data_IF_827707059203
#
_entry.id   IF_827707059203
#
_cell.length_a   1.000
_cell.length_b   1.000
_cell.length_c   1.000
_cell.angle_alpha   90.00
_cell.angle_beta   90.00
_cell.angle_gamma   90.00
#
_symmetry.space_group_name_H-M   'P 1'
#
loop_
_entity.id
_entity.type
_entity.pdbx_description
1 polymer ?
#
# COMPACT_ATOMS: atom_id res chain seq x y z
N UNK A 1 0.72 20.51 -21.10
CA UNK A 1 0.88 19.60 -22.29
C UNK A 1 -0.24 18.13 -22.24
N UNK A 2 -0.99 18.34 -23.65
CA UNK A 2 -2.56 17.57 -23.17
C UNK A 2 -1.83 16.19 -23.71
N UNK A 3 -2.39 15.38 -23.36
CA UNK A 3 -2.19 13.51 -23.33
C UNK A 3 -3.41 13.25 -23.75
N UNK A 4 -3.19 12.73 -25.01
CA UNK A 4 -4.29 12.33 -25.93
C UNK A 4 -4.38 11.19 -26.09
N UNK A 5 -5.14 10.48 -25.62
CA UNK A 5 -5.55 8.94 -25.29
C UNK A 5 -6.44 8.41 -26.38
N UNK A 6 -5.48 7.99 -27.42
CA UNK A 6 -6.31 7.23 -28.65
C UNK A 6 -6.24 5.52 -28.40
N UNK A 7 -7.35 4.96 -28.91
CA UNK A 7 -8.19 3.91 -29.15
C UNK A 7 -8.04 3.18 -30.24
N UNK A 8 -7.41 2.03 -30.56
CA UNK A 8 -7.21 1.80 -31.63
C UNK A 8 -9.30 1.29 -32.03
N UNK A 9 -9.86 1.07 -33.13
CA UNK A 9 -11.48 1.25 -33.33
C UNK A 9 -11.55 -1.04 -33.37
N UNK A 10 -10.57 -1.66 -33.66
CA UNK A 10 -10.06 -3.15 -33.33
C UNK A 10 -10.87 -3.11 -31.89
N UNK A 11 -10.11 -2.60 -30.68
CA UNK A 11 -10.37 -2.70 -29.18
C UNK A 11 -11.51 -2.07 -28.95
N UNK A 12 -11.83 -1.52 -29.80
CA UNK A 12 -13.46 -1.12 -29.31
C UNK A 12 -14.58 -1.76 -29.64
N UNK A 13 -14.34 -2.25 -30.86
CA UNK A 13 -15.26 -3.04 -31.50
C UNK A 13 -15.18 -4.26 -30.91
N UNK A 14 -14.32 -4.99 -30.39
CA UNK A 14 -14.62 -6.41 -29.93
C UNK A 14 -13.73 -6.80 -28.83
N UNK A 15 -15.03 -7.59 -27.73
CA UNK A 15 -14.55 -7.56 -26.15
C UNK A 15 -13.37 -8.42 -25.98
N UNK A 16 -13.17 -9.52 -27.00
CA UNK A 16 -12.09 -10.40 -26.63
C UNK A 16 -10.83 -9.70 -26.87
N UNK A 17 -10.51 -8.56 -28.01
CA UNK A 17 -9.50 -7.89 -28.44
C UNK A 17 -9.67 -7.08 -27.22
N UNK A 18 -10.50 -6.32 -27.11
CA UNK A 18 -10.16 -5.56 -25.67
C UNK A 18 -9.62 -6.29 -24.11
N UNK A 19 -10.05 -7.24 -23.77
CA UNK A 19 -9.84 -8.49 -22.78
C UNK A 19 -8.17 -8.56 -23.33
N UNK A 20 -7.84 -9.58 -24.23
CA UNK A 20 -6.45 -9.39 -24.61
C UNK A 20 -5.56 -8.27 -24.30
N UNK A 21 -5.58 -7.10 -24.52
CA UNK A 21 -5.10 -5.94 -24.52
C UNK A 21 -4.89 -5.38 -23.03
N UNK A 22 -6.10 -5.30 -22.69
CA UNK A 22 -6.11 -5.35 -20.94
C UNK A 22 -5.12 -6.48 -19.96
N UNK A 23 -5.64 -7.45 -20.34
CA UNK A 23 -4.17 -8.21 -19.70
C UNK A 23 -3.09 -8.36 -20.65
N UNK A 24 -2.81 -8.19 -21.48
CA UNK A 24 -1.32 -7.98 -22.14
C UNK A 24 -0.60 -6.62 -20.85
N UNK A 25 -1.55 -4.94 -21.23
CA UNK A 25 -0.67 -4.44 -19.92
C UNK A 25 -0.92 -4.60 -18.96
N UNK A 26 -1.87 -5.11 -18.12
CA UNK A 26 -2.02 -5.49 -16.45
C UNK A 26 -0.94 -6.41 -16.30
N UNK A 27 -0.79 -7.52 -17.01
CA UNK A 27 0.32 -8.75 -16.57
C UNK A 27 1.98 -8.61 -17.21
N UNK A 28 2.14 -7.20 -17.14
CA UNK A 28 3.71 -6.62 -17.85
C UNK A 28 4.45 -6.67 -16.75
N UNK A 29 3.71 -6.54 -15.03
CA UNK A 29 4.89 -6.67 -14.22
C UNK A 29 5.41 -7.69 -14.02
N UNK A 30 6.59 -8.07 -13.60
CA UNK A 30 7.29 -9.37 -13.43
C UNK A 30 7.08 -9.68 -11.96
N UNK A 31 7.30 -10.78 -11.34
CA UNK A 31 7.52 -10.94 -9.83
C UNK A 31 8.71 -10.04 -9.31
N UNK A 32 8.74 -9.56 -7.77
CA UNK A 32 9.71 -9.23 -7.11
C UNK A 32 10.93 -10.39 -7.32
N UNK A 33 12.64 -10.09 -7.17
CA UNK A 33 13.48 -11.35 -7.59
C UNK A 33 12.99 -11.96 -5.88
N UNK A 34 13.37 -12.96 -5.88
CA UNK A 34 13.06 -13.81 -4.79
C UNK A 34 14.18 -13.40 -3.49
N UNK A 35 15.47 -13.54 -4.18
CA UNK A 35 16.92 -13.41 -3.26
C UNK A 35 17.01 -12.14 -2.65
N UNK A 36 16.66 -10.53 -3.99
CA UNK A 36 16.57 -9.62 -3.81
C UNK A 36 15.25 -9.18 -2.50
N UNK A 37 13.66 -9.44 -2.75
CA UNK A 37 13.34 -9.29 -1.13
C UNK A 37 13.63 -10.46 -0.30
N UNK A 38 13.95 -11.38 0.15
CA UNK A 38 14.69 -12.10 1.10
C UNK A 38 15.61 -11.34 1.81
N UNK A 39 16.59 -10.99 0.72
CA UNK A 39 17.89 -9.65 1.53
C UNK A 39 16.82 -8.28 2.04
N UNK A 40 16.51 -8.33 1.50
CA UNK A 40 15.33 -7.12 1.86
C UNK A 40 14.79 -7.12 3.30
N UNK A 41 13.93 -7.93 3.55
CA UNK A 41 12.95 -8.35 4.09
C UNK A 41 14.21 -8.44 6.00
N UNK A 42 15.16 -9.41 5.80
CA UNK A 42 16.34 -9.50 6.43
C UNK A 42 17.03 -8.28 7.02
N UNK A 43 17.66 -7.34 6.28
CA UNK A 43 17.62 -5.98 6.78
C UNK A 43 16.74 -5.46 7.54
N UNK A 44 15.53 -5.31 7.08
CA UNK A 44 14.00 -4.64 7.59
C UNK A 44 14.02 -5.46 8.89
N UNK A 45 14.44 -6.80 9.28
CA UNK A 45 14.05 -7.42 10.50
C UNK A 45 15.19 -7.05 11.40
N UNK A 46 16.70 -7.26 11.03
CA UNK A 46 17.36 -6.42 12.02
C UNK A 46 17.66 -4.89 12.20
N UNK A 47 17.45 -3.87 11.24
CA UNK A 47 16.98 -2.74 11.98
C UNK A 47 15.74 -2.52 12.57
N UNK A 48 14.51 -3.49 12.34
CA UNK A 48 13.40 -3.51 13.55
C UNK A 48 14.22 -4.42 15.34
N UNK A 49 14.90 -5.43 15.12
CA UNK A 49 15.35 -5.53 16.39
C UNK A 49 16.27 -4.96 16.84
N UNK A 50 17.15 -3.62 16.19
CA UNK A 50 18.20 -3.30 17.05
C UNK A 50 17.33 -1.47 17.52
N UNK A 51 15.59 -1.58 17.07
CA UNK A 51 14.86 -0.17 17.72
C UNK A 51 13.90 -0.15 18.66
N UNK A 52 14.26 0.03 20.04
CA UNK A 52 13.70 0.19 21.27
C UNK A 52 12.17 0.38 20.86
N UNK A 53 11.88 1.72 19.88
CA UNK A 53 10.83 1.96 19.68
C UNK A 53 10.15 2.33 18.25
N UNK A 54 10.33 1.18 17.74
CA UNK A 54 9.84 1.22 15.71
C UNK A 54 7.90 1.90 15.63
N UNK A 55 7.56 2.22 14.81
CA UNK A 55 6.67 2.98 14.14
C UNK A 55 6.35 2.16 13.08
N UNK A 56 4.77 2.15 12.48
CA UNK A 56 5.46 1.82 11.21
C UNK A 56 4.26 2.99 10.36
N UNK A 57 4.44 3.95 9.53
CA UNK A 57 3.79 4.40 8.43
C UNK A 57 3.53 4.52 7.06
N UNK A 58 2.08 4.49 7.27
CA UNK A 58 1.14 3.72 6.13
C UNK A 58 0.89 4.86 5.01
N UNK A 59 1.71 4.97 4.33
CA UNK A 59 1.46 6.28 3.24
C UNK A 59 1.28 5.12 1.89
N UNK A 60 0.32 6.96 1.19
CA UNK A 60 -0.69 7.28 0.38
C UNK A 60 -0.73 6.38 -1.48
N UNK A 61 1.38 5.80 -1.37
CA UNK A 61 1.86 5.04 -2.24
C UNK A 61 0.60 3.47 -2.47
N UNK A 62 -0.12 3.53 -1.47
CA UNK A 62 -1.13 2.15 -1.24
C UNK A 62 -2.70 2.49 -2.49
N UNK A 63 -2.82 3.77 -2.54
CA UNK A 63 -4.08 4.04 -3.23
C UNK A 63 -3.63 4.38 -4.89
N UNK A 64 -2.08 4.39 -5.06
CA UNK A 64 -1.50 4.06 -6.84
C UNK A 64 -1.15 3.16 -7.28
N UNK A 65 -1.24 1.96 -7.03
CA UNK A 65 -1.05 0.50 -7.30
C UNK A 65 -2.37 0.30 -7.64
N UNK A 66 -2.86 0.45 -9.05
CA UNK A 66 -4.40 -0.03 -9.18
C UNK A 66 -5.78 0.98 -8.62
N UNK A 67 -6.48 1.77 -9.23
CA UNK A 67 -7.75 2.04 -9.77
C UNK A 67 -8.23 2.16 -8.29
N UNK A 68 -8.82 3.34 -7.67
CA UNK A 68 -9.86 3.49 -7.03
C UNK A 68 -10.36 3.15 -6.26
N UNK A 69 -10.01 1.83 -5.53
CA UNK A 69 -10.91 1.11 -5.08
C UNK A 69 -9.74 0.49 -3.53
N UNK A 70 -9.57 1.33 -2.49
CA UNK A 70 -9.12 0.87 -1.05
C UNK A 70 -10.11 -0.52 -0.89
N UNK A 71 -10.84 -0.69 -1.23
CA UNK A 71 -12.43 -1.11 -1.02
C UNK A 71 -12.36 -2.43 -1.56
N UNK A 72 -11.75 -3.38 -1.80
CA UNK A 72 -11.36 -4.99 -1.65
C UNK A 72 -12.42 -5.67 -2.48
N UNK A 73 -12.01 -5.35 -3.80
CA UNK A 73 -13.09 -5.63 -5.02
C UNK A 73 -12.71 -5.53 -6.15
N UNK A 74 -11.25 -5.08 -6.32
CA UNK A 74 -10.43 -5.31 -7.77
C UNK A 74 -9.46 -6.77 -7.74
N UNK A 75 -9.13 -7.83 -8.68
CA UNK A 75 -8.48 -8.24 -8.43
C UNK A 75 -7.43 -7.88 -9.44
N UNK A 76 -6.62 -7.27 -8.21
CA UNK A 76 -4.86 -7.43 -8.47
C UNK A 76 -4.28 -8.37 -7.60
N UNK A 77 -3.20 -8.67 -7.93
CA UNK A 77 -2.40 -9.86 -7.36
C UNK A 77 -2.41 -9.45 -5.91
N UNK A 78 -2.02 -8.28 -5.70
CA UNK A 78 -1.72 -7.93 -3.88
C UNK A 78 -2.92 -6.78 -3.76
N UNK A 79 -3.24 -6.65 -2.34
CA UNK A 79 -3.93 -6.20 -1.55
C UNK A 79 -2.99 -5.92 -0.31
N UNK A 80 -2.39 -4.58 -0.84
CA UNK A 80 -1.22 -3.32 -0.10
C UNK A 80 -2.31 -3.44 1.41
N UNK A 81 -3.53 -2.73 1.36
CA UNK A 81 -3.97 -2.50 2.54
C UNK A 81 -4.25 -3.52 3.52
N UNK A 82 -4.66 -4.77 3.17
CA UNK A 82 -4.63 -6.30 3.94
C UNK A 82 -3.30 -6.71 4.08
N UNK A 83 -1.92 -6.37 3.57
CA UNK A 83 -0.95 -6.80 4.02
C UNK A 83 -0.65 -5.86 5.21
N UNK A 84 -0.69 -4.46 4.72
CA UNK A 84 -0.72 -3.10 5.88
C UNK A 84 -0.89 -3.65 7.03
N UNK A 85 -2.41 -4.31 7.19
CA UNK A 85 -3.39 -4.71 8.50
C UNK A 85 -2.13 -6.02 9.04
N UNK A 86 -2.10 -6.67 8.00
CA UNK A 86 -1.16 -8.04 8.72
C UNK A 86 -0.16 -7.97 9.58
N UNK A 87 1.06 -7.05 8.87
CA UNK A 87 1.72 -6.55 9.22
C UNK A 87 1.95 -6.10 10.64
N UNK A 88 0.93 -5.01 10.62
CA UNK A 88 0.40 -4.49 12.19
C UNK A 88 -0.26 -5.47 12.89
N UNK A 89 -0.86 -6.17 12.51
CA UNK A 89 -0.89 -7.38 13.61
C UNK A 89 -0.20 -8.51 13.82
N UNK A 90 1.27 -8.93 13.23
CA UNK A 90 2.20 -9.81 13.34
C UNK A 90 2.87 -8.65 14.16
N UNK A 91 3.41 -7.70 13.95
CA UNK A 91 4.46 -6.55 14.62
C UNK A 91 4.24 -6.15 16.21
N UNK A 92 2.72 -5.85 16.51
CA UNK A 92 2.11 -4.95 17.06
C UNK A 92 2.68 -3.69 18.06
N UNK A 93 3.13 -3.33 17.06
CA UNK A 93 4.26 -1.93 16.83
C UNK A 93 2.73 -0.68 16.78
N UNK A 94 3.20 0.55 17.02
CA UNK A 94 2.24 1.73 16.68
C UNK A 94 2.11 2.22 15.51
N UNK A 95 1.27 2.41 14.78
CA UNK A 95 1.10 2.55 13.33
C UNK A 95 0.12 4.26 13.19
N UNK A 96 0.42 4.59 11.89
CA UNK A 96 0.22 5.75 12.23
C UNK A 96 -0.23 5.62 9.96
N UNK A 97 -1.08 6.62 9.43
CA UNK A 97 -1.64 6.92 8.24
C UNK A 97 -0.94 8.26 7.91
N UNK A 98 -0.65 8.34 7.00
CA UNK A 98 -0.53 9.06 6.21
C UNK A 98 -1.77 10.24 6.11
N UNK A 99 -2.37 11.41 5.16
CA UNK A 99 -3.61 11.79 5.00
C UNK A 99 -4.09 11.43 3.91
N UNK A 100 -3.27 10.72 2.71
CA UNK A 100 -3.57 10.10 1.58
C UNK A 100 -4.35 8.99 1.70
N UNK A 101 -4.18 7.89 2.51
CA UNK A 101 -4.76 6.70 2.72
C UNK A 101 -5.75 6.52 3.49
N UNK A 102 -6.56 7.91 4.22
CA UNK A 102 -7.30 7.67 5.33
C UNK A 102 -7.92 6.38 5.23
N UNK A 103 -8.39 6.12 6.06
CA UNK A 103 -9.43 4.98 5.60
C UNK A 103 -9.11 3.58 4.76
N UNK A 104 -8.06 3.29 4.43
CA UNK A 104 -7.32 2.21 3.62
C UNK A 104 -6.96 1.26 4.43
N UNK A 105 -6.94 1.45 5.63
CA UNK A 105 -6.71 0.40 7.19
C UNK A 105 -7.74 0.82 8.34
N UNK A 106 -8.10 -0.29 9.28
CA UNK A 106 -8.64 0.22 10.26
C UNK A 106 -7.92 0.56 11.26
N UNK A 107 -8.50 1.19 12.20
CA UNK A 107 -7.63 2.70 13.00
C UNK A 107 -8.48 1.84 14.27
N UNK A 108 -8.67 0.92 14.58
CA UNK A 108 -9.32 -0.41 15.27
C UNK A 108 -8.11 -1.39 15.61
N UNK A 109 -7.31 -1.67 15.30
CA UNK A 109 -6.14 -2.95 14.90
C UNK A 109 -5.60 -2.58 16.62
N UNK A 110 -5.74 -3.53 17.56
CA UNK A 110 -5.50 -3.46 18.53
C UNK A 110 -5.07 -2.40 19.68
N UNK A 111 -6.07 -1.57 19.76
CA UNK A 111 -5.33 -0.05 20.30
C UNK A 111 -4.01 0.34 19.50
N UNK A 112 -3.52 0.55 18.66
CA UNK A 112 -2.03 0.53 18.27
C UNK A 112 -2.09 2.07 17.49
N UNK A 113 -3.32 2.15 16.43
CA UNK A 113 -3.56 3.99 15.78
C UNK A 113 -2.93 4.94 16.47
N UNK A 114 -2.27 5.45 16.52
CA UNK A 114 -1.69 6.75 16.86
C UNK A 114 -2.13 8.00 16.11
N UNK A 115 -2.54 7.95 15.14
CA UNK A 115 -3.22 8.96 14.44
C UNK A 115 -2.94 9.15 13.02
N UNK A 116 -2.81 10.63 12.45
CA UNK A 116 -2.37 11.01 10.76
C UNK A 116 -1.07 11.55 11.05
N UNK A 117 -0.25 11.16 10.13
CA UNK A 117 1.28 11.48 9.97
C UNK A 117 1.04 12.76 9.43
N UNK A 118 1.17 13.75 9.53
CA UNK A 118 0.88 15.19 8.76
C UNK A 118 2.20 15.77 8.44
N UNK A 119 3.31 15.49 9.06
CA UNK A 119 4.65 16.20 8.99
C UNK A 119 4.37 17.41 9.83
N UNK A 120 4.44 18.93 9.46
CA UNK A 120 4.28 19.83 10.50
C UNK A 120 3.18 20.44 10.74
N UNK A 121 1.39 19.73 10.08
CA UNK A 121 0.18 19.47 10.97
C UNK A 121 0.30 18.16 11.91
N UNK A 122 0.82 17.56 12.14
CA UNK A 122 0.73 16.94 12.91
C UNK A 122 0.90 17.22 14.24
N UNK A 123 -0.59 16.73 15.15
CA UNK A 123 -0.98 16.86 16.58
C UNK A 123 1.00 16.20 17.32
N UNK A 124 1.27 17.39 18.38
CA UNK A 124 2.21 17.30 19.01
C UNK A 124 2.56 15.52 19.44
N UNK A 125 2.93 14.74 19.48
CA UNK A 125 3.24 13.26 19.96
C UNK A 125 3.08 13.68 21.38
N UNK A 126 2.11 12.93 22.01
CA UNK A 126 0.84 12.77 23.19
C UNK A 126 2.22 12.68 24.51
N UNK A 127 2.76 12.86 25.17
CA UNK A 127 3.22 12.29 26.21
C UNK A 127 2.97 11.35 27.35
N UNK A 128 3.75 9.84 26.53
CA UNK A 128 3.65 8.99 27.28
C UNK A 128 3.92 9.82 28.66
N UNK A 129 2.48 9.78 29.85
CA UNK A 129 2.89 9.89 30.79
C UNK A 129 3.29 8.58 31.49
N UNK A 130 4.24 8.56 32.14
CA UNK A 130 4.86 7.01 32.65
C UNK A 130 4.43 5.89 33.73
#
# INVERSE_FOLDING_TARGET
MLQYISVALAVLMNSDTAATEIDRVLNVLQPNDAKEELAVVDEIIKLLGSRSSPVIVLDGGKCLHWGYHCTGNVPTSRNFAKEGEDLVKLLKIPYFSTGMPKGGISETIDGKFGGIYGGGASTKAGSRNG
#
